data_IF_365922233983
#
_entry.id   IF_365922233983
#
_cell.length_a   1.000
_cell.length_b   1.000
_cell.length_c   1.000
_cell.angle_alpha   90.00
_cell.angle_beta   90.00
_cell.angle_gamma   90.00
#
_symmetry.space_group_name_H-M   'P 1'
#
loop_
_entity.id
_entity.type
_entity.pdbx_description
1 polymer ?
#
# COMPACT_ATOMS: atom_id res chain seq x y z
N UNK A 1 3.53 -69.20 20.66
CA UNK A 1 4.34 -67.83 21.35
C UNK A 1 3.51 -66.33 20.74
N UNK A 2 2.37 -65.88 21.43
CA UNK A 2 1.67 -64.55 20.91
C UNK A 2 2.20 -63.86 22.45
N UNK A 3 3.07 -62.60 22.58
CA UNK A 3 2.90 -61.87 23.22
C UNK A 3 2.11 -60.69 23.65
N UNK A 4 0.90 -60.83 23.96
CA UNK A 4 0.17 -59.39 25.02
C UNK A 4 1.35 -58.60 25.46
N UNK A 5 1.52 -57.47 24.33
CA UNK A 5 1.77 -55.95 24.90
C UNK A 5 0.71 -54.72 25.22
N UNK A 6 0.50 -54.66 26.63
CA UNK A 6 -0.71 -53.60 26.65
C UNK A 6 -1.02 -52.18 26.02
N UNK A 7 -2.16 -52.16 25.70
CA UNK A 7 -2.57 -50.71 25.70
C UNK A 7 -2.17 -49.95 26.54
N UNK A 8 -1.72 -49.24 26.31
CA UNK A 8 -1.82 -47.81 27.39
C UNK A 8 -2.80 -46.63 27.54
N UNK A 9 -3.45 -46.12 28.29
CA UNK A 9 -5.18 -45.39 27.93
C UNK A 9 -4.67 -44.04 27.36
N UNK A 10 -5.02 -43.62 26.15
CA UNK A 10 -5.34 -42.07 25.83
C UNK A 10 -5.47 -41.19 26.63
N UNK A 11 -4.91 -40.59 27.78
CA UNK A 11 -5.23 -39.60 27.80
C UNK A 11 -5.41 -38.54 27.52
N UNK A 12 -6.94 -38.00 27.16
CA UNK A 12 -7.37 -37.21 26.37
C UNK A 12 -6.86 -35.89 26.88
N UNK A 13 -5.81 -35.13 26.40
CA UNK A 13 -5.28 -33.66 26.81
C UNK A 13 -5.73 -32.62 27.07
N UNK A 14 -6.26 -32.19 28.44
CA UNK A 14 -7.11 -31.24 28.86
C UNK A 14 -7.33 -29.83 27.97
N UNK A 15 -8.93 -29.99 27.27
CA UNK A 15 -9.42 -28.43 27.10
C UNK A 15 -8.94 -27.35 27.69
N UNK A 16 -7.98 -27.05 27.73
CA UNK A 16 -7.57 -25.10 28.20
C UNK A 16 -8.46 -24.55 27.05
N UNK A 17 -9.21 -24.18 28.28
CA UNK A 17 -10.26 -22.71 28.13
C UNK A 17 -9.74 -22.30 27.44
N UNK A 18 -10.06 -22.05 26.29
CA UNK A 18 -9.34 -20.75 25.16
C UNK A 18 -10.22 -19.49 26.10
N UNK A 19 -8.98 -18.74 26.61
CA UNK A 19 -9.26 -17.50 27.17
C UNK A 19 -10.41 -16.72 26.31
N UNK A 20 -11.53 -16.58 26.80
CA UNK A 20 -12.79 -15.46 26.10
C UNK A 20 -11.78 -14.35 25.94
N UNK A 21 -12.03 -14.67 24.58
CA UNK A 21 -11.71 -13.01 23.62
C UNK A 21 -12.13 -11.87 24.17
N UNK A 22 -11.61 -10.79 24.30
CA UNK A 22 -11.97 -9.57 25.44
C UNK A 22 -12.58 -8.50 23.90
N UNK A 23 -13.52 -8.45 23.94
CA UNK A 23 -14.52 -8.11 22.93
C UNK A 23 -13.61 -6.64 22.24
N UNK A 24 -14.06 -6.21 21.07
CA UNK A 24 -13.10 -5.02 20.77
C UNK A 24 -13.10 -3.47 21.41
N UNK A 25 -12.30 -3.02 21.60
CA UNK A 25 -12.64 -1.76 22.09
C UNK A 25 -13.42 -1.04 21.34
N UNK A 26 -14.01 0.56 21.65
CA UNK A 26 -14.77 0.98 21.64
C UNK A 26 -13.79 1.95 20.28
N UNK A 27 -12.70 2.48 21.03
CA UNK A 27 -11.55 3.09 20.35
C UNK A 27 -11.47 2.76 18.97
N UNK A 28 -11.36 1.28 18.49
CA UNK A 28 -11.11 0.78 17.31
C UNK A 28 -12.46 1.61 16.56
N UNK A 29 -13.19 1.47 16.73
CA UNK A 29 -14.60 1.61 15.63
C UNK A 29 -14.46 3.36 15.19
N UNK A 30 -14.22 4.26 16.27
CA UNK A 30 -14.19 5.52 15.78
C UNK A 30 -12.87 5.39 14.77
N UNK A 31 -11.97 5.11 14.88
CA UNK A 31 -10.60 5.19 14.00
C UNK A 31 -11.09 4.54 12.91
N UNK A 32 -11.89 3.24 12.69
CA UNK A 32 -12.19 2.99 11.54
C UNK A 32 -13.45 4.01 10.59
N UNK A 33 -14.31 4.64 11.31
CA UNK A 33 -14.99 5.47 10.80
C UNK A 33 -14.53 6.82 10.11
N UNK A 34 -13.57 7.17 11.12
CA UNK A 34 -12.18 8.83 10.57
C UNK A 34 -11.48 7.62 9.05
N UNK A 35 -11.07 7.18 8.89
CA UNK A 35 -10.42 6.24 8.27
C UNK A 35 -11.76 6.68 7.06
N UNK A 36 -12.81 5.92 7.04
CA UNK A 36 -13.90 5.93 5.86
C UNK A 36 -14.06 7.16 5.40
N UNK A 37 -14.61 7.98 6.34
CA UNK A 37 -14.52 9.08 6.07
C UNK A 37 -13.25 9.60 5.01
N UNK A 38 -12.21 9.69 5.18
CA UNK A 38 -10.85 9.81 4.78
C UNK A 38 -11.21 9.46 3.36
N UNK A 39 -11.54 7.86 3.19
CA UNK A 39 -11.87 7.36 1.62
C UNK A 39 -12.66 8.20 0.93
N UNK A 40 -13.80 8.21 1.87
CA UNK A 40 -15.24 8.49 0.96
C UNK A 40 -14.33 10.33 0.35
N UNK A 41 -13.64 11.76 1.41
CA UNK A 41 -13.23 12.71 1.12
C UNK A 41 -12.48 12.22 -0.55
N UNK A 42 -11.67 11.57 -0.22
CA UNK A 42 -10.30 11.12 -1.35
C UNK A 42 -11.17 10.68 -2.70
N UNK A 43 -12.41 9.96 -2.54
CA UNK A 43 -12.89 9.24 -3.46
C UNK A 43 -13.80 10.51 -4.36
N UNK A 44 -14.67 11.45 -3.40
CA UNK A 44 -15.05 12.61 -3.96
C UNK A 44 -14.09 13.62 -4.47
N UNK A 45 -13.02 13.40 -4.31
CA UNK A 45 -11.96 14.77 -5.07
C UNK A 45 -11.72 13.45 -6.51
N UNK A 46 -11.27 12.68 -6.19
CA UNK A 46 -11.61 11.67 -7.33
C UNK A 46 -12.52 11.81 -8.43
N UNK A 47 -13.76 11.84 -8.10
CA UNK A 47 -15.11 12.30 -8.94
C UNK A 47 -15.27 12.79 -9.42
N UNK A 48 -14.90 14.10 -8.98
CA UNK A 48 -14.22 15.59 -10.09
C UNK A 48 -13.63 15.16 -11.37
N UNK A 49 -12.44 14.89 -11.39
CA UNK A 49 -11.94 14.69 -12.39
C UNK A 49 -12.64 13.99 -13.49
N UNK A 50 -13.34 12.43 -13.21
CA UNK A 50 -14.12 11.79 -13.76
C UNK A 50 -15.67 12.27 -14.36
N UNK A 51 -15.86 13.23 -13.82
CA UNK A 51 -17.39 13.71 -14.28
C UNK A 51 -16.64 14.99 -14.95
N UNK A 52 -15.93 15.35 -14.54
CA UNK A 52 -15.09 16.81 -15.95
C UNK A 52 -14.82 16.27 -17.24
N UNK A 53 -14.39 14.82 -17.05
CA UNK A 53 -14.11 14.35 -18.33
C UNK A 53 -14.62 12.81 -18.89
N UNK A 54 -16.10 12.62 -19.07
CA UNK A 54 -16.47 11.45 -18.87
C UNK A 54 -16.11 10.42 -19.94
N UNK A 55 -14.80 11.16 -20.72
CA UNK A 55 -14.41 10.52 -22.15
C UNK A 55 -12.90 9.13 -21.17
N UNK A 56 -12.89 9.85 -20.06
CA UNK A 56 -11.37 9.14 -18.91
C UNK A 56 -11.78 7.72 -17.97
N UNK A 57 -12.42 6.93 -19.13
CA UNK A 57 -12.84 5.71 -18.18
C UNK A 57 -11.64 5.30 -17.22
N UNK A 58 -10.65 5.43 -17.42
CA UNK A 58 -9.69 4.78 -16.38
C UNK A 58 -9.02 5.69 -15.15
N UNK A 59 -9.94 7.02 -15.29
CA UNK A 59 -10.14 7.40 -14.28
C UNK A 59 -11.31 7.04 -12.97
N UNK A 60 -12.19 6.03 -13.20
CA UNK A 60 -13.04 5.59 -12.46
C UNK A 60 -12.19 4.29 -11.89
N UNK A 61 -11.31 3.67 -12.00
CA UNK A 61 -10.85 2.71 -11.33
C UNK A 61 -10.32 3.35 -9.82
N UNK A 62 -9.20 3.90 -9.81
CA UNK A 62 -9.24 4.74 -8.57
C UNK A 62 -10.09 5.58 -7.59
N UNK A 63 -11.27 5.81 -8.02
CA UNK A 63 -12.39 6.71 -7.22
C UNK A 63 -13.39 4.90 -7.08
N UNK A 64 -13.40 4.07 -7.25
CA UNK A 64 -14.10 2.70 -7.32
C UNK A 64 -13.16 2.26 -6.17
N UNK A 65 -11.97 2.37 -6.31
CA UNK A 65 -10.68 1.61 -5.11
C UNK A 65 -11.19 2.39 -4.09
N UNK A 66 -11.48 3.75 -4.23
CA UNK A 66 -11.16 4.44 -2.96
C UNK A 66 -12.73 3.84 -2.33
N UNK A 67 -13.79 4.05 -2.89
CA UNK A 67 -14.89 3.95 -2.17
C UNK A 67 -15.39 2.08 -1.83
N UNK A 68 -14.44 1.89 -2.48
CA UNK A 68 -14.48 0.28 -2.10
C UNK A 68 -13.91 -0.27 -0.93
N UNK A 69 -12.86 0.76 -0.64
CA UNK A 69 -11.57 0.84 0.44
C UNK A 69 -12.58 0.83 1.98
N UNK A 70 -13.49 2.20 1.76
CA UNK A 70 -14.49 2.64 2.67
C UNK A 70 -14.99 1.27 2.98
N UNK A 71 -15.40 0.45 2.41
CA UNK A 71 -16.26 -0.78 2.67
C UNK A 71 -15.59 -1.57 3.20
N UNK A 72 -14.15 -2.27 2.61
CA UNK A 72 -13.82 -3.35 2.54
C UNK A 72 -12.66 -2.87 4.35
N UNK A 73 -12.90 -1.37 4.80
CA UNK A 73 -12.44 -1.29 5.99
C UNK A 73 -12.36 -1.96 7.44
N UNK A 74 -13.76 -2.48 7.10
CA UNK A 74 -14.88 -2.74 8.20
C UNK A 74 -14.73 -4.73 7.99
N UNK A 75 -13.50 -5.18 7.67
CA UNK A 75 -13.43 -6.23 7.18
C UNK A 75 -11.87 -6.88 7.76
N UNK A 76 -12.36 -7.60 8.59
CA UNK A 76 -10.57 -7.89 10.01
C UNK A 76 -9.63 -9.00 8.91
N UNK A 77 -9.59 -8.83 7.45
CA UNK A 77 -8.99 -9.98 6.42
C UNK A 77 -7.53 -8.56 6.39
N UNK A 78 -6.52 -9.26 6.27
CA UNK A 78 -5.50 -8.91 6.45
C UNK A 78 -5.31 -8.41 5.20
N UNK A 79 -5.73 -9.12 3.44
CA UNK A 79 -5.32 -8.43 2.15
C UNK A 79 -6.52 -7.41 2.39
N UNK A 80 -7.38 -6.77 2.49
CA UNK A 80 -8.02 -5.77 2.75
C UNK A 80 -7.43 -4.87 3.18
N UNK A 81 -6.91 -5.30 4.45
CA UNK A 81 -6.19 -4.28 5.30
C UNK A 81 -4.69 -3.56 4.34
N UNK A 82 -4.15 -4.30 3.34
CA UNK A 82 -3.17 -3.89 2.35
C UNK A 82 -3.61 -3.59 1.65
N UNK A 83 -4.68 -3.47 0.96
CA UNK A 83 -5.33 -2.94 -0.31
C UNK A 83 -5.22 -1.70 0.18
N UNK A 84 -6.40 -1.21 1.00
CA UNK A 84 -7.08 0.29 1.90
C UNK A 84 -5.59 0.70 1.18
N UNK A 85 -4.85 0.13 2.41
CA UNK A 85 -3.45 0.92 2.54
C UNK A 85 -2.46 1.59 1.67
N UNK A 86 -2.46 0.17 0.54
CA UNK A 86 -2.03 0.35 -0.93
C UNK A 86 -2.56 1.98 -1.72
N UNK A 87 -4.06 1.57 -1.71
CA UNK A 87 -5.15 2.30 -2.34
C UNK A 87 -4.48 3.80 -1.69
N UNK A 88 -4.79 4.36 -0.54
CA UNK A 88 -4.38 5.38 0.23
C UNK A 88 -2.94 6.62 -0.02
N UNK A 89 -2.28 5.20 0.16
CA UNK A 89 -0.53 6.19 -0.44
C UNK A 89 -0.59 6.39 -1.79
N UNK A 90 -1.13 5.58 -2.64
CA UNK A 90 -0.82 5.98 -4.05
C UNK A 90 -1.90 7.15 -4.37
N UNK A 91 -3.13 7.53 -3.74
CA UNK A 91 -3.52 8.90 -3.97
C UNK A 91 -3.60 9.62 -3.12
N UNK A 92 -2.58 9.19 -2.37
CA UNK A 92 -1.63 10.21 -0.87
C UNK A 92 -0.71 11.26 -2.37
N UNK A 93 -0.13 10.33 -2.71
CA UNK A 93 1.30 10.88 -3.91
C UNK A 93 0.65 11.40 -5.02
N UNK A 94 -0.66 10.83 -5.45
CA UNK A 94 -0.68 11.10 -6.94
C UNK A 94 -1.54 12.90 -6.57
N UNK A 95 -2.26 13.23 -5.62
CA UNK A 95 -3.28 13.93 -4.73
C UNK A 95 -1.77 15.41 -4.72
N UNK A 96 -1.12 14.82 -3.83
CA UNK A 96 0.40 15.95 -3.79
C UNK A 96 0.62 16.17 -4.86
N UNK A 97 0.81 15.70 -5.85
CA UNK A 97 1.25 15.79 -7.21
C UNK A 97 0.40 16.84 -7.98
N UNK A 98 -0.76 16.57 -8.42
CA UNK A 98 -1.68 17.12 -8.95
C UNK A 98 -2.13 18.39 -8.28
N UNK A 99 -1.75 18.41 -7.05
CA UNK A 99 -2.66 19.75 -6.25
C UNK A 99 -0.94 20.46 -6.06
N UNK A 100 0.51 20.31 -6.59
CA UNK A 100 1.67 21.13 -7.17
C UNK A 100 1.71 21.68 -8.81
N UNK A 101 1.04 20.74 -9.70
CA UNK A 101 0.96 20.60 -10.84
C UNK A 101 0.41 20.90 -11.94
N UNK A 102 -1.44 20.30 -11.35
CA UNK A 102 -1.96 20.49 -12.04
C UNK A 102 -2.81 21.80 -12.88
N UNK A 103 -4.03 21.85 -13.38
CA UNK A 103 -4.77 23.69 -13.54
C UNK A 103 -5.66 23.55 -12.29
N UNK A 104 -5.87 24.67 -12.47
CA UNK A 104 -6.66 25.71 -11.31
C UNK A 104 -7.99 24.71 -10.86
N UNK A 105 -8.58 23.86 -11.37
CA UNK A 105 -9.87 23.21 -10.57
C UNK A 105 -9.38 21.73 -10.53
N UNK A 106 -7.91 21.32 -10.95
CA UNK A 106 -7.08 20.19 -10.70
C UNK A 106 -7.28 20.42 -9.14
N UNK A 107 -6.22 21.16 -8.92
CA UNK A 107 -5.62 22.00 -7.81
C UNK A 107 -6.65 21.57 -6.35
N UNK A 108 -7.09 21.90 -6.47
CA UNK A 108 -8.12 21.76 -5.58
C UNK A 108 -8.60 20.16 -5.30
N UNK A 109 -9.13 19.68 -6.45
CA UNK A 109 -9.57 18.18 -6.03
C UNK A 109 -8.25 17.21 -5.66
N UNK A 110 -7.12 17.47 -6.38
CA UNK A 110 -5.91 17.52 -5.60
C UNK A 110 -5.93 17.48 -3.88
N UNK A 111 -5.68 18.70 -3.56
CA UNK A 111 -5.74 19.08 -2.24
C UNK A 111 -6.30 17.73 -1.64
N UNK A 112 -7.79 17.52 -2.15
CA UNK A 112 -8.96 17.15 -1.44
C UNK A 112 -8.54 15.59 -0.97
N UNK A 113 -7.74 15.04 -2.48
CA UNK A 113 -7.62 13.78 -2.64
C UNK A 113 -6.25 13.42 -1.47
N UNK A 114 -5.02 14.29 -1.31
CA UNK A 114 -4.27 13.98 -0.23
C UNK A 114 -4.70 14.38 0.92
N UNK A 115 -5.61 15.11 1.59
CA UNK A 115 -5.73 15.59 2.44
C UNK A 115 -6.58 14.01 2.98
N UNK A 116 -7.85 13.90 2.29
CA UNK A 116 -8.44 12.31 2.42
C UNK A 116 -7.84 11.26 3.00
N UNK A 117 -7.01 10.86 1.83
CA UNK A 117 -6.01 10.13 2.17
C UNK A 117 -5.21 9.66 3.04
N UNK A 118 -4.57 10.88 3.64
CA UNK A 118 -3.84 11.31 4.55
C UNK A 118 -4.47 10.96 5.91
N UNK A 119 -5.61 11.25 6.06
CA UNK A 119 -6.70 11.48 6.94
C UNK A 119 -7.38 10.24 7.10
N UNK A 120 -7.01 9.16 6.44
CA UNK A 120 -7.30 7.42 6.08
C UNK A 120 -5.98 7.45 6.63
N UNK A 121 -4.94 6.94 6.19
CA UNK A 121 -3.62 6.54 7.03
C UNK A 121 -3.15 6.80 8.13
N UNK A 122 -3.48 8.17 8.65
CA UNK A 122 -3.34 8.37 10.24
C UNK A 122 -3.86 7.88 11.01
N UNK A 123 -5.44 7.89 10.65
CA UNK A 123 -6.76 7.46 11.50
C UNK A 123 -6.13 5.66 11.78
N UNK A 124 -5.59 5.13 10.32
CA UNK A 124 -5.98 3.40 10.53
C UNK A 124 -4.61 3.47 11.39
N UNK A 125 -3.22 4.01 11.53
CA UNK A 125 -2.12 3.48 11.73
C UNK A 125 -2.01 1.91 11.72
N UNK A 126 -1.55 1.30 12.61
CA UNK A 126 -1.34 -0.10 12.71
C UNK A 126 -2.41 -0.80 13.11
N UNK A 127 -3.96 -0.02 12.83
CA UNK A 127 -5.36 -1.12 12.93
C UNK A 127 -5.31 -2.77 11.78
N UNK A 128 -5.36 -3.78 12.11
CA UNK A 128 -5.30 -4.75 10.99
C UNK A 128 -4.12 -5.15 10.78
N UNK A 129 -3.09 -4.93 10.81
CA UNK A 129 -1.77 -5.12 10.47
C UNK A 129 -1.17 -6.34 11.59
N UNK A 130 -1.63 -5.99 12.84
CA UNK A 130 -0.96 -6.80 14.00
C UNK A 130 -1.41 -8.00 14.75
N UNK A 131 -2.98 -8.11 13.53
CA UNK A 131 -3.28 -9.17 14.08
C UNK A 131 -2.34 -10.25 13.96
N UNK A 132 -2.83 -11.57 14.80
CA UNK A 132 -1.53 -13.08 14.43
C UNK A 132 -2.23 -13.40 13.10
N UNK A 133 -1.63 -13.96 12.41
CA UNK A 133 -1.92 -14.61 11.27
C UNK A 133 -0.81 -15.36 10.77
N UNK A 134 -1.57 -16.72 10.67
CA UNK A 134 -0.47 -18.25 10.56
C UNK A 134 0.31 -17.95 9.43
N UNK A 135 -0.30 -17.05 8.17
CA UNK A 135 -0.03 -17.03 6.80
C UNK A 135 1.95 -16.65 7.13
N UNK A 136 1.89 -16.09 8.04
CA UNK A 136 3.27 -15.04 7.99
C UNK A 136 4.37 -15.34 9.47
N UNK A 137 4.93 -16.40 8.68
CA UNK A 137 5.97 -17.03 9.90
C UNK A 137 7.28 -16.99 8.52
N UNK A 138 8.28 -16.12 9.45
CA UNK A 138 8.68 -16.19 10.81
C UNK A 138 8.17 -14.45 11.04
N UNK A 139 7.43 -14.11 12.03
CA UNK A 139 6.90 -12.60 12.62
C UNK A 139 7.96 -11.63 12.57
N UNK A 140 8.84 -11.70 12.37
CA UNK A 140 10.35 -11.02 12.65
C UNK A 140 10.25 -9.94 11.85
N UNK A 141 10.00 -10.32 10.36
CA UNK A 141 9.90 -9.47 9.12
C UNK A 141 8.59 -9.02 8.67
N UNK A 142 7.52 -9.66 9.57
CA UNK A 142 6.06 -9.53 9.41
C UNK A 142 6.20 -7.75 8.95
N UNK A 143 6.51 -6.45 9.52
CA UNK A 143 6.24 -5.30 9.40
C UNK A 143 6.87 -4.56 7.90
N UNK A 144 8.30 -5.28 7.44
CA UNK A 144 8.93 -4.99 6.47
C UNK A 144 8.64 -5.61 4.92
N UNK A 145 7.89 -6.51 5.38
CA UNK A 145 7.14 -7.36 4.25
C UNK A 145 5.84 -6.39 3.72
N UNK A 146 4.92 -6.45 4.85
CA UNK A 146 3.69 -5.61 4.83
C UNK A 146 4.19 -4.27 4.09
N UNK A 147 5.34 -4.08 4.42
CA UNK A 147 5.54 -1.99 4.00
C UNK A 147 6.05 -2.53 2.89
N UNK A 148 6.52 -3.59 2.22
CA UNK A 148 7.02 -3.91 0.59
C UNK A 148 6.07 -4.11 -0.08
N UNK A 149 4.70 -4.91 0.22
CA UNK A 149 3.45 -5.30 -0.27
C UNK A 149 3.09 -3.97 -0.47
N UNK A 150 2.81 -3.14 0.37
CA UNK A 150 2.14 -1.67 0.30
C UNK A 150 2.12 -0.85 -0.69
N UNK A 151 3.52 -0.61 -0.58
CA UNK A 151 4.08 -0.03 -1.57
C UNK A 151 4.49 -0.59 -2.81
N UNK A 152 4.59 -2.00 -3.39
CA UNK A 152 4.50 -2.43 -4.29
C UNK A 152 3.52 -2.40 -4.89
N UNK A 153 2.09 -2.37 -4.15
CA UNK A 153 0.87 -2.24 -5.16
C UNK A 153 -0.13 -0.98 -5.23
N UNK A 154 0.37 0.12 -4.18
CA UNK A 154 0.69 1.25 -4.42
C UNK A 154 1.63 1.71 -5.76
N UNK A 155 2.35 1.35 -6.48
CA UNK A 155 2.98 1.70 -7.89
C UNK A 155 2.28 0.67 -8.52
N UNK A 156 2.14 -0.20 -8.89
CA UNK A 156 1.57 -1.20 -9.66
C UNK A 156 0.06 -0.50 -10.04
N UNK A 157 -0.60 0.31 -9.03
CA UNK A 157 -1.95 0.44 -8.96
C UNK A 157 -1.80 2.07 -9.83
N UNK A 158 -0.41 2.48 -9.16
CA UNK A 158 -0.09 3.72 -10.30
C UNK A 158 0.29 3.56 -11.49
N UNK A 159 0.94 2.58 -11.89
CA UNK A 159 1.52 1.96 -13.66
C UNK A 159 0.42 1.75 -13.91
N UNK A 160 -0.45 1.28 -13.64
CA UNK A 160 -1.76 0.57 -14.10
C UNK A 160 -2.44 2.03 -14.62
N UNK A 161 -3.10 2.66 -13.62
CA UNK A 161 -3.64 3.69 -13.76
C UNK A 161 -2.84 4.72 -15.22
N UNK A 162 -1.53 4.77 -15.21
CA UNK A 162 -0.56 5.59 -16.03
C UNK A 162 -1.06 5.10 -17.95
N UNK A 163 -0.61 3.50 -17.63
CA UNK A 163 -0.89 2.77 -18.54
C UNK A 163 -2.32 2.67 -19.26
N UNK A 164 -3.51 2.73 -18.30
CA UNK A 164 -4.65 2.83 -18.95
C UNK A 164 -5.03 4.28 -19.45
N UNK A 165 -4.69 5.30 -18.86
CA UNK A 165 -4.76 6.56 -19.30
C UNK A 165 -3.97 6.43 -20.90
N UNK A 166 -2.83 6.20 -21.10
CA UNK A 166 -1.65 5.97 -22.26
C UNK A 166 -2.86 5.15 -23.29
N UNK A 167 -3.42 4.42 -23.02
CA UNK A 167 -4.09 3.57 -23.55
C UNK A 167 -5.47 4.58 -24.64
N UNK A 168 -5.81 5.02 -24.26
CA UNK A 168 -6.82 5.91 -24.79
C UNK A 168 -6.23 7.00 -26.04
N UNK A 169 -4.63 7.02 -26.16
CA UNK A 169 -4.09 7.84 -26.93
C UNK A 169 -3.48 6.79 -27.87
N UNK A 170 -2.49 6.37 -27.23
CA UNK A 170 -1.72 5.24 -28.30
C UNK A 170 -0.92 3.79 -27.57
N UNK A 171 -1.91 2.85 -27.64
CA UNK A 171 -1.62 1.24 -27.54
C UNK A 171 0.18 0.73 -27.19
N UNK A 172 0.66 1.23 -28.08
CA UNK A 172 1.98 1.07 -28.28
C UNK A 172 2.74 1.95 -27.02
N UNK A 173 2.61 2.70 -26.25
CA UNK A 173 2.99 3.99 -25.93
C UNK A 173 2.29 3.80 -24.24
N UNK A 174 1.36 2.53 -24.30
CA UNK A 174 0.65 2.07 -22.80
C UNK A 174 0.81 0.79 -22.93
N UNK A 175 1.81 0.17 -23.68
CA UNK A 175 2.19 -0.97 -23.15
C UNK A 175 3.30 -1.52 -22.26
N UNK A 176 4.77 -0.30 -22.50
CA UNK A 176 5.77 -0.94 -21.04
C UNK A 176 4.99 -0.49 -19.68
N UNK A 177 4.11 0.48 -19.88
CA UNK A 177 3.61 0.75 -18.36
C UNK A 177 2.87 -0.30 -17.60
N UNK A 178 1.92 -1.02 -18.69
CA UNK A 178 1.24 -2.27 -18.37
C UNK A 178 1.75 -3.56 -18.22
N UNK A 179 2.70 -3.64 -19.01
CA UNK A 179 3.60 -4.75 -19.11
C UNK A 179 4.57 -4.41 -17.47
N UNK A 180 5.17 -3.43 -16.70
CA UNK A 180 5.18 -3.08 -15.96
C UNK A 180 5.08 -3.65 -14.78
N UNK A 181 3.21 -3.05 -15.09
CA UNK A 181 1.83 -3.31 -13.87
C UNK A 181 1.97 -4.86 -14.00
N UNK A 182 1.67 -5.43 -14.59
CA UNK A 182 1.49 -6.69 -15.03
C UNK A 182 2.67 -8.24 -13.98
N UNK A 183 4.07 -7.18 -14.87
CA UNK A 183 5.16 -8.16 -13.88
C UNK A 183 5.25 -7.40 -12.35
N UNK A 184 4.75 -6.59 -11.72
CA UNK A 184 4.46 -6.14 -10.82
C UNK A 184 3.44 -6.89 -9.74
N UNK A 185 2.40 -7.13 -10.38
CA UNK A 185 1.44 -8.11 -9.45
C UNK A 185 1.76 -9.64 -9.53
N UNK A 186 2.52 -9.95 -10.64
CA UNK A 186 3.10 -11.24 -10.60
C UNK A 186 4.32 -11.57 -9.23
N UNK A 187 5.19 -10.33 -9.20
CA UNK A 187 6.01 -10.58 -8.07
C UNK A 187 5.08 -10.06 -6.80
N UNK A 188 4.41 -9.29 -6.37
CA UNK A 188 3.12 -9.22 -5.33
C UNK A 188 2.67 -10.62 -4.95
N UNK A 189 1.93 -11.30 -6.31
CA UNK A 189 1.56 -12.16 -6.00
C UNK A 189 2.76 -13.58 -4.85
N UNK A 190 3.70 -13.16 -5.42
CA UNK A 190 4.89 -14.40 -4.88
C UNK A 190 5.40 -13.65 -3.64
N UNK A 191 5.33 -12.46 -3.85
CA UNK A 191 6.06 -12.15 -2.28
C UNK A 191 4.33 -12.06 -1.09
N UNK A 192 3.43 -12.12 -1.72
CA UNK A 192 2.24 -12.48 -0.90
C UNK A 192 2.33 -13.90 -0.38
N UNK A 193 2.47 -15.21 -1.10
CA UNK A 193 2.86 -16.46 -0.64
C UNK A 193 4.32 -16.37 -0.41
N UNK A 194 5.37 -15.74 -0.20
CA UNK A 194 6.27 -15.47 0.96
C UNK A 194 6.87 -16.81 0.12
N UNK A 195 7.01 -16.78 -0.88
CA UNK A 195 8.03 -17.22 -1.89
C UNK A 195 9.46 -16.36 -2.31
N UNK A 196 10.52 -16.75 -2.15
CA UNK A 196 11.86 -15.73 -2.52
C UNK A 196 11.58 -15.31 -3.88
N UNK A 197 11.50 -16.02 -5.16
CA UNK A 197 10.92 -15.53 -6.56
C UNK A 197 10.43 -14.48 -5.87
N UNK A 198 9.34 -14.20 -5.54
CA UNK A 198 8.60 -12.85 -5.70
C UNK A 198 9.29 -11.59 -4.94
N UNK A 199 10.41 -11.66 -3.47
CA UNK A 199 11.33 -10.86 -3.55
C UNK A 199 11.98 -10.91 -4.58
N UNK A 200 12.83 -11.13 -5.29
CA UNK A 200 13.80 -11.07 -6.12
C UNK A 200 12.59 -10.32 -7.24
N UNK A 201 11.61 -10.90 -7.87
CA UNK A 201 10.83 -10.28 -9.25
C UNK A 201 10.55 -8.66 -8.34
N UNK A 202 10.46 -8.40 -7.48
CA UNK A 202 10.10 -7.25 -6.86
C UNK A 202 11.18 -6.38 -7.23
N UNK A 203 12.49 -6.57 -6.96
CA UNK A 203 13.55 -6.58 -7.03
C UNK A 203 14.22 -5.68 -8.20
N UNK A 204 13.86 -6.68 -9.25
CA UNK A 204 13.99 -6.62 -10.57
C UNK A 204 12.77 -5.87 -11.51
N UNK A 205 12.15 -5.93 -10.75
CA UNK A 205 10.50 -4.67 -11.24
C UNK A 205 10.95 -3.32 -11.14
N UNK A 206 11.64 -3.51 -10.04
CA UNK A 206 11.32 -1.41 -9.16
C UNK A 206 13.33 -1.15 -10.29
N UNK A 207 14.06 -2.00 -10.15
CA UNK A 207 15.31 -1.25 -10.83
C UNK A 207 15.02 -1.39 -12.51
N UNK A 208 14.09 -2.11 -13.24
CA UNK A 208 13.54 -2.02 -14.51
C UNK A 208 12.54 -0.78 -14.37
N UNK A 209 11.65 -0.42 -13.34
CA UNK A 209 10.65 0.39 -14.00
C UNK A 209 12.01 2.14 -13.50
N UNK A 210 12.76 1.45 -12.56
CA UNK A 210 13.49 3.09 -12.34
C UNK A 210 14.48 3.22 -14.20
N UNK A 211 15.02 1.90 -14.34
CA UNK A 211 15.64 2.01 -15.39
C UNK A 211 14.93 2.95 -16.69
N UNK A 212 13.53 2.61 -16.68
CA UNK A 212 12.87 2.51 -17.76
C UNK A 212 12.38 4.22 -17.95
N UNK A 213 12.15 4.94 -16.52
CA UNK A 213 11.95 5.60 -16.12
C UNK A 213 12.78 6.96 -16.56
N UNK A 214 13.88 6.41 -16.26
CA UNK A 214 15.45 7.21 -16.60
C UNK A 214 15.58 7.53 -18.43
N UNK A 215 14.92 6.54 -18.67
CA UNK A 215 15.23 6.21 -20.10
C UNK A 215 14.46 7.34 -21.00
N UNK A 216 13.70 7.60 -20.31
CA UNK A 216 12.44 8.25 -21.05
C UNK A 216 11.18 7.09 -21.80
N UNK A 217 11.57 6.00 -21.51
CA UNK A 217 10.76 4.78 -22.25
C UNK A 217 9.37 4.82 -21.66
N UNK A 218 8.78 5.25 -20.74
CA UNK A 218 7.45 5.40 -20.45
C UNK A 218 6.74 6.35 -20.57
N UNK A 219 7.47 7.63 -20.91
CA UNK A 219 6.95 9.00 -21.19
C UNK A 219 6.08 9.53 -20.18
N UNK A 220 6.67 10.26 -18.67
CA UNK A 220 5.62 10.20 -17.75
C UNK A 220 6.60 11.33 -17.47
N UNK A 221 5.50 12.35 -17.26
CA UNK A 221 5.97 13.64 -16.49
C UNK A 221 7.09 13.79 -15.73
N UNK A 222 8.39 14.42 -15.35
CA UNK A 222 8.97 14.33 -14.59
C UNK A 222 8.92 14.38 -13.20
N UNK A 223 7.91 14.73 -12.78
CA UNK A 223 7.50 14.63 -11.34
C UNK A 223 7.31 13.37 -10.66
N UNK A 224 6.39 12.56 -11.97
CA UNK A 224 6.14 10.87 -11.50
C UNK A 224 7.14 9.81 -11.81
N UNK A 225 8.00 10.49 -12.71
CA UNK A 225 9.22 10.08 -12.76
C UNK A 225 10.16 10.07 -11.45
N UNK A 226 9.96 11.17 -10.85
CA UNK A 226 11.19 11.08 -9.12
C UNK A 226 10.06 10.58 -8.34
N UNK A 227 8.67 10.44 -8.31
CA UNK A 227 8.17 9.64 -7.47
C UNK A 227 8.23 8.21 -7.40
N UNK A 228 8.45 7.73 -8.48
CA UNK A 228 8.54 6.26 -9.16
C UNK A 228 9.94 5.96 -8.79
N UNK A 229 10.73 6.64 -8.91
CA UNK A 229 12.35 6.72 -8.54
C UNK A 229 12.39 6.39 -7.39
N UNK A 230 11.86 7.45 -6.70
CA UNK A 230 12.39 7.45 -4.59
C UNK A 230 11.52 6.17 -4.28
N UNK A 231 10.20 5.71 -4.68
CA UNK A 231 9.76 4.79 -4.68
C UNK A 231 10.35 3.36 -4.91
N UNK A 232 11.15 3.03 -5.74
CA UNK A 232 12.07 2.20 -6.34
C UNK A 232 12.72 2.15 -5.34
N UNK A 233 13.81 3.26 -4.97
CA UNK A 233 14.95 3.09 -4.26
C UNK A 233 14.72 2.72 -2.47
N UNK A 234 13.21 3.37 -2.58
CA UNK A 234 13.20 2.86 -0.91
C UNK A 234 12.32 1.36 -1.04
N UNK A 235 11.67 0.80 -1.75
CA UNK A 235 11.49 -0.35 -2.22
C UNK A 235 12.66 -1.45 -2.00
N UNK A 236 14.01 -0.63 -2.69
CA UNK A 236 14.99 -2.06 -2.66
C UNK A 236 15.95 -2.17 -1.73
N UNK A 237 15.92 -0.88 -0.65
CA UNK A 237 16.43 -0.93 0.64
C UNK A 237 15.23 -1.49 1.76
N UNK A 238 14.30 -1.03 1.52
CA UNK A 238 13.27 -2.25 2.76
C UNK A 238 13.83 -3.85 2.76
N UNK A 239 14.17 -4.23 1.48
CA UNK A 239 14.59 -6.03 1.65
C UNK A 239 15.67 -6.20 2.39
N UNK A 240 16.99 -5.48 1.97
CA UNK A 240 18.17 -5.58 2.83
C UNK A 240 18.39 -6.25 3.78
N UNK A 241 17.59 -5.82 4.72
CA UNK A 241 17.73 -6.14 6.63
C UNK A 241 17.69 -7.78 6.33
N UNK A 242 16.49 -8.28 5.48
CA UNK A 242 16.10 -9.48 5.27
C UNK A 242 17.23 -10.38 4.24
N UNK A 243 17.12 -9.56 3.11
CA UNK A 243 18.99 -10.22 2.65
C UNK A 243 19.67 -10.93 3.81
N UNK A 244 20.44 -9.81 4.17
CA UNK A 244 21.45 -9.62 5.56
C UNK A 244 20.95 -11.19 5.88
N UNK A 245 20.04 -10.84 6.84
CA UNK A 245 19.83 -11.96 7.89
C UNK A 245 19.64 -13.42 7.30
N UNK A 246 19.54 -13.73 6.55
CA UNK A 246 19.18 -14.97 5.58
C UNK A 246 20.25 -15.19 5.15
N UNK A 247 21.11 -14.48 4.92
CA UNK A 247 22.99 -14.45 4.09
C UNK A 247 23.96 -14.69 5.45
N UNK A 248 23.21 -14.15 6.91
CA UNK A 248 23.88 -14.17 8.09
C UNK A 248 23.51 -15.34 8.97
N UNK A 249 22.03 -16.05 8.70
CA UNK A 249 21.71 -16.84 9.51
C UNK A 249 21.10 -16.86 10.80
N UNK A 250 21.10 -15.35 10.83
CA UNK A 250 20.74 -14.82 12.48
C UNK A 250 19.33 -14.51 12.18
N UNK A 251 17.89 -14.68 12.98
CA UNK A 251 17.28 -13.94 13.76
C UNK A 251 17.85 -12.55 13.70
N UNK A 252 16.78 -11.78 13.41
CA UNK A 252 17.13 -9.91 13.82
C UNK A 252 15.99 -10.05 14.90
N UNK A 253 16.56 -9.20 15.95
CA UNK A 253 16.56 -9.21 17.24
C UNK A 253 15.61 -7.53 17.03
N UNK A 254 14.63 -7.83 17.14
CA UNK A 254 14.04 -6.45 17.37
C UNK A 254 14.08 -5.22 18.23
N UNK A 255 14.60 -4.22 17.96
CA UNK A 255 15.48 -3.18 18.79
C UNK A 255 13.94 -2.38 19.31
N UNK A 256 13.76 -2.59 20.44
CA UNK A 256 13.10 -1.72 21.37
C UNK A 256 13.23 -0.17 21.29
N UNK A 257 14.46 0.50 20.77
CA UNK A 257 14.88 1.72 20.60
C UNK A 257 13.82 2.17 19.44
N UNK A 258 13.97 1.29 18.41
CA UNK A 258 13.45 1.83 16.95
C UNK A 258 11.86 1.53 16.85
N UNK A 259 11.34 0.97 17.63
CA UNK A 259 9.57 1.29 17.71
C UNK A 259 8.84 2.26 17.78
N UNK A 260 9.56 3.55 18.86
CA UNK A 260 8.14 4.24 18.80
C UNK A 260 9.00 5.16 17.33
N UNK A 261 10.00 5.38 16.90
CA UNK A 261 10.51 6.02 15.22
C UNK A 261 9.53 5.11 14.22
N UNK A 262 9.59 4.05 13.88
CA UNK A 262 9.01 3.13 13.14
C UNK A 262 7.03 3.68 13.16
N UNK A 263 6.68 3.90 14.48
CA UNK A 263 5.32 4.31 14.28
C UNK A 263 5.02 5.92 13.70
N UNK A 264 5.72 6.55 14.25
CA UNK A 264 6.22 8.19 13.73
C UNK A 264 6.02 8.30 11.81
N UNK A 265 6.64 7.40 11.33
CA UNK A 265 7.26 7.71 10.62
C UNK A 265 5.91 7.50 9.84
N UNK A 266 4.76 6.72 9.39
CA UNK A 266 3.52 7.29 8.67
C UNK A 266 3.08 8.45 8.87
N UNK A 267 2.40 8.57 9.78
CA UNK A 267 1.56 9.78 10.19
C UNK A 267 2.59 10.74 9.86
N UNK A 268 3.62 11.18 10.19
CA UNK A 268 4.79 11.97 9.50
C UNK A 268 4.62 12.51 8.78
N UNK A 269 5.19 11.39 7.66
CA UNK A 269 4.89 11.59 6.04
C UNK A 269 3.54 11.57 5.77
N UNK A 270 2.51 10.97 6.18
CA UNK A 270 1.29 11.65 5.59
C UNK A 270 0.65 12.90 5.50
N UNK A 271 0.92 13.56 6.96
CA UNK A 271 0.99 14.89 7.56
C UNK A 271 1.36 15.54 6.75
N UNK A 272 2.84 16.05 6.30
CA UNK A 272 3.62 16.33 5.21
C UNK A 272 3.37 16.08 4.09
N UNK A 273 2.78 15.31 3.78
CA UNK A 273 2.45 15.41 1.96
C UNK A 273 0.84 16.34 1.81
N UNK A 274 0.16 15.96 2.75
CA UNK A 274 -1.10 16.42 3.06
C UNK A 274 -0.78 18.15 3.31
N UNK A 275 0.12 18.52 3.98
CA UNK A 275 0.61 19.98 4.16
C UNK A 275 0.78 20.65 2.95
N UNK A 276 1.86 19.97 1.76
CA UNK A 276 2.57 20.03 0.98
C UNK A 276 1.31 20.37 0.10
N UNK A 277 0.37 19.42 -0.06
CA UNK A 277 -0.62 19.77 -1.09
C UNK A 277 -1.63 20.52 -0.86
N UNK A 278 -1.99 21.23 0.17
CA UNK A 278 -2.19 22.28 0.87
C UNK A 278 -1.72 23.84 0.40
N UNK A 279 -0.19 23.50 0.64
CA UNK A 279 0.37 24.90 0.50
C UNK A 279 0.15 24.87 -1.44
N UNK A 280 0.79 24.38 -2.25
CA UNK A 280 0.51 23.94 -3.89
C UNK A 280 -1.02 24.56 -3.97
N UNK A 281 -2.19 24.22 -3.54
CA UNK A 281 -2.92 24.72 -3.83
C UNK A 281 -3.42 26.09 -3.39
N UNK A 282 -2.97 26.01 -2.48
CA UNK A 282 -3.13 28.20 -1.52
C UNK A 282 -1.99 28.48 -2.45
N UNK A 283 -0.80 28.46 -3.03
CA UNK A 283 -0.14 29.48 -3.98
C UNK A 283 -0.48 29.30 -5.17
N UNK A 284 -1.04 28.47 -5.93
CA UNK A 284 -1.25 27.81 -7.37
C UNK A 284 -2.88 28.44 -7.55
N UNK A 285 -3.26 28.81 -6.55
CA UNK A 285 -4.95 28.68 -6.28
C UNK A 285 -5.09 30.30 -7.03
N UNK A 286 -6.39 30.63 -6.83
CA UNK A 286 -6.66 31.78 -7.70
C UNK A 286 -6.69 33.08 -6.95
N UNK A 287 -6.19 33.43 -5.61
CA UNK A 287 -6.04 34.16 -4.69
C UNK A 287 -5.25 35.04 -4.88
#
# INVERSE_FOLDING_TARGET
MVTDEALAPLEHPHSSAQPCEPAPRPASRLRLALAAIGCVIAGLGFSGFVFDDPGVWPLAMPMLLLFGSAALLFRAHLPSQLLVRAVLWANLVLGTLISMTGGRSELELGAMLAVGSAMGLVSLGRHGLDLPSEDFAPAAFRGSLVLTLVMALADTQSLALFGALHLEHSASESLPLLACAGFMLVALYGLYRLKLWGLVLNIVANVAIAGLAFTGVLDLPDPIVFALCTTAMIQLALPVPLVISVVRGKAPTPSPTLAPWRAAVVPLVSVSMALMAIYGWLNNGPF
#
